data_IF_859317142994
#
_entry.id   IF_859317142994
#
_cell.length_a   1.000
_cell.length_b   1.000
_cell.length_c   1.000
_cell.angle_alpha   90.00
_cell.angle_beta   90.00
_cell.angle_gamma   90.00
#
_symmetry.space_group_name_H-M   'P 1'
#
loop_
_entity.id
_entity.type
_entity.pdbx_description
1 polymer ?
#
# COMPACT_ATOMS: atom_id res chain seq x y z
N UNK A 1 -11.18 -0.54 11.42
CA UNK A 1 -11.70 -0.71 10.08
C UNK A 1 -12.07 0.54 9.18
N UNK A 2 -10.74 1.45 8.22
CA UNK A 2 -10.23 2.43 8.20
C UNK A 2 -11.24 2.26 6.56
N UNK A 3 -12.14 3.31 6.05
CA UNK A 3 -12.86 3.19 4.85
C UNK A 3 -12.32 4.64 4.23
N UNK A 4 -11.67 4.31 2.75
CA UNK A 4 -11.51 5.98 2.48
C UNK A 4 -12.51 6.01 0.92
N UNK A 5 -13.27 6.92 1.19
CA UNK A 5 -14.34 7.20 0.49
C UNK A 5 -13.80 8.10 -0.59
N UNK A 6 -13.85 7.75 -1.71
CA UNK A 6 -13.34 8.29 -3.13
C UNK A 6 -13.77 9.81 -3.09
N UNK A 7 -13.18 11.11 -3.43
CA UNK A 7 -13.58 12.16 -4.35
C UNK A 7 -12.76 12.14 -5.64
N UNK A 8 -13.60 12.06 -6.59
CA UNK A 8 -12.91 12.36 -8.10
C UNK A 8 -12.39 14.02 -8.17
N UNK A 9 -10.89 13.83 -8.62
CA UNK A 9 -10.86 15.46 -8.78
C UNK A 9 -11.01 15.91 -10.55
N UNK A 10 -11.84 17.27 -10.30
CA UNK A 10 -11.96 17.78 -11.61
C UNK A 10 -10.47 17.94 -12.55
N UNK A 11 -10.28 17.42 -13.83
CA UNK A 11 -9.69 17.26 -14.49
C UNK A 11 -8.20 16.40 -14.43
N UNK A 12 -8.23 15.45 -13.47
CA UNK A 12 -7.15 14.74 -13.03
C UNK A 12 -7.81 13.61 -12.86
N UNK A 13 -7.22 12.48 -14.29
CA UNK A 13 -7.68 10.79 -14.37
C UNK A 13 -6.86 10.13 -12.95
N UNK A 14 -7.74 9.30 -12.67
CA UNK A 14 -6.57 8.54 -11.95
C UNK A 14 -5.90 7.74 -12.43
N UNK A 15 -4.73 7.34 -12.03
CA UNK A 15 -3.57 6.71 -12.74
C UNK A 15 -3.01 5.64 -12.15
N UNK A 16 -3.23 5.67 -10.45
CA UNK A 16 -3.11 4.70 -9.83
C UNK A 16 -3.29 4.49 -8.71
N UNK A 17 -3.28 3.23 -8.06
CA UNK A 17 -3.68 3.39 -6.28
C UNK A 17 -2.56 2.60 -5.80
N UNK A 18 -2.17 3.44 -4.42
CA UNK A 18 -0.87 2.69 -3.69
C UNK A 18 -1.48 2.30 -2.52
N UNK A 19 -1.16 0.75 -2.33
CA UNK A 19 -1.94 0.67 -0.95
C UNK A 19 -0.46 -0.22 0.11
N UNK A 20 -0.38 0.48 1.31
CA UNK A 20 0.71 0.46 2.00
C UNK A 20 -0.03 -0.70 3.36
N UNK A 21 0.46 -1.42 3.48
CA UNK A 21 -0.16 -2.34 5.28
C UNK A 21 1.78 -2.71 5.94
N UNK A 22 1.05 -2.77 6.92
CA UNK A 22 1.90 -3.35 8.09
C UNK A 22 1.49 -4.72 8.70
N UNK A 23 2.03 -5.21 8.92
CA UNK A 23 2.04 -6.94 9.15
C UNK A 23 2.40 -7.07 9.47
N UNK A 24 1.79 -8.33 10.96
CA UNK A 24 3.03 -8.68 12.01
C UNK A 24 2.45 -10.40 12.02
N UNK A 25 4.03 -11.18 11.25
CA UNK A 25 3.05 -12.78 11.16
C UNK A 25 3.59 -13.40 12.23
N UNK A 26 2.91 -14.35 13.13
CA UNK A 26 3.39 -15.21 13.99
C UNK A 26 3.24 -16.40 12.85
N UNK A 27 4.45 -16.79 12.73
CA UNK A 27 4.55 -18.18 12.24
C UNK A 27 5.14 -18.96 13.93
N UNK A 28 4.15 -19.88 15.02
CA UNK A 28 3.92 -20.79 15.08
C UNK A 28 4.45 -21.56 14.38
N UNK A 29 6.01 -22.51 14.22
CA UNK A 29 6.67 -23.25 13.79
C UNK A 29 5.74 -24.19 12.79
N UNK A 30 5.50 -23.80 11.63
CA UNK A 30 5.01 -24.56 10.41
C UNK A 30 5.77 -24.88 9.84
N UNK A 31 5.75 -26.32 9.37
CA UNK A 31 7.26 -26.81 8.49
C UNK A 31 7.22 -25.98 6.73
N UNK A 32 6.32 -25.52 6.40
CA UNK A 32 5.55 -24.86 5.29
C UNK A 32 6.09 -23.24 5.42
N UNK A 33 7.48 -23.00 5.12
CA UNK A 33 7.58 -21.29 4.66
C UNK A 33 7.03 -20.87 3.53
N UNK A 34 5.89 -20.02 3.60
CA UNK A 34 4.86 -19.72 2.61
C UNK A 34 5.84 -18.58 2.50
N UNK A 35 6.55 -18.10 0.98
CA UNK A 35 7.23 -16.97 0.99
C UNK A 35 6.19 -15.58 0.69
N UNK A 36 5.27 -15.97 0.86
CA UNK A 36 4.08 -14.65 1.26
C UNK A 36 3.10 -14.51 2.01
N UNK A 37 2.83 -13.59 2.96
CA UNK A 37 2.32 -13.15 3.50
C UNK A 37 0.74 -12.92 3.10
N UNK A 38 -0.39 -14.23 3.39
CA UNK A 38 -1.40 -14.68 2.91
C UNK A 38 -2.47 -13.66 3.68
N UNK A 39 -3.88 -13.55 3.11
CA UNK A 39 -5.17 -13.60 3.57
C UNK A 39 -5.21 -11.79 4.00
N UNK A 40 -4.68 -11.20 3.39
CA UNK A 40 -5.09 -9.43 3.29
C UNK A 40 -5.21 -9.22 2.31
N UNK A 41 -6.28 -8.78 2.31
CA UNK A 41 -7.40 -8.10 0.34
C UNK A 41 -7.37 -6.84 0.97
N UNK A 42 -7.17 -6.19 -0.28
CA UNK A 42 -8.14 -4.97 -0.64
C UNK A 42 -9.63 -5.00 -1.38
N UNK A 43 -10.76 -4.19 -1.08
CA UNK A 43 -11.93 -4.29 -1.72
C UNK A 43 -12.55 -2.68 -1.95
N UNK A 44 -12.52 -2.64 -3.07
CA UNK A 44 -13.49 -1.89 -3.63
C UNK A 44 -15.23 -1.88 -2.59
N UNK A 45 -15.99 -1.02 -2.47
CA UNK A 45 -17.06 -1.17 -1.97
C UNK A 45 -17.76 -0.02 -2.96
N UNK A 46 -19.28 -0.60 -3.48
CA UNK A 46 -20.21 0.15 -3.46
C UNK A 46 -21.33 0.19 -2.68
N UNK A 47 -21.66 1.16 -1.71
CA UNK A 47 -22.82 1.77 -1.47
C UNK A 47 -22.50 0.56 -0.03
N UNK A 48 -21.42 0.17 0.37
CA UNK A 48 -21.20 -1.10 1.51
C UNK A 48 -20.79 -2.23 0.97
N UNK A 49 -21.27 -2.07 -0.25
CA UNK A 49 -21.22 -3.67 -1.00
C UNK A 49 -20.23 -4.01 -1.38
N UNK A 50 -19.24 -5.44 -2.12
CA UNK A 50 -18.03 -5.68 -2.30
C UNK A 50 -18.35 -5.82 -3.77
N UNK A 51 -17.86 -4.65 -4.33
CA UNK A 51 -17.58 -4.99 -6.07
C UNK A 51 -16.61 -5.48 -6.48
N UNK A 52 -15.53 -5.54 -6.15
CA UNK A 52 -14.42 -5.59 -6.41
C UNK A 52 -13.17 -6.41 -5.09
N UNK A 53 -12.57 -7.46 -5.39
CA UNK A 53 -11.88 -7.65 -4.20
C UNK A 53 -10.68 -8.14 -4.78
N UNK A 54 -9.82 -8.35 -4.36
CA UNK A 54 -8.23 -8.94 -4.76
C UNK A 54 -7.37 -8.70 -3.12
N UNK A 55 -6.50 -9.67 -2.86
CA UNK A 55 -5.75 -10.26 -2.39
C UNK A 55 -4.16 -9.57 -2.53
N UNK A 56 -3.96 -8.95 -1.49
CA UNK A 56 -2.22 -8.31 -1.80
C UNK A 56 -1.52 -9.43 -2.10
N UNK A 57 -0.16 -8.70 -2.99
CA UNK A 57 0.84 -9.76 -3.23
C UNK A 57 1.96 -9.00 -2.47
N UNK A 58 1.86 -9.62 -1.13
CA UNK A 58 2.87 -9.03 0.06
C UNK A 58 4.12 -10.44 0.15
N UNK A 59 4.69 -10.24 -1.26
CA UNK A 59 5.86 -11.28 -1.24
C UNK A 59 7.03 -10.73 -0.53
N UNK A 60 7.80 -11.97 0.01
CA UNK A 60 9.33 -11.30 0.40
C UNK A 60 9.23 -12.55 1.75
N UNK A 61 10.00 -13.03 2.07
CA UNK A 61 10.40 -13.70 3.06
C UNK A 61 9.86 -13.44 4.35
N UNK A 62 8.95 -13.19 5.37
CA UNK A 62 7.99 -13.26 6.52
C UNK A 62 9.25 -12.81 7.53
N UNK A 63 9.53 -12.46 7.97
CA UNK A 63 10.10 -12.07 9.18
C UNK A 63 9.58 -12.46 10.17
N UNK A 64 9.51 -13.36 11.14
CA UNK A 64 8.80 -13.61 12.08
C UNK A 64 9.04 -12.69 13.41
N UNK A 65 8.20 -12.49 13.87
CA UNK A 65 8.05 -11.19 15.19
C UNK A 65 8.26 -9.97 14.93
N UNK A 66 8.69 -9.58 13.80
CA UNK A 66 8.76 -8.51 13.30
C UNK A 66 7.51 -7.86 12.36
N UNK A 67 7.20 -5.85 12.83
CA UNK A 67 6.39 -5.15 11.82
C UNK A 67 6.95 -5.18 10.83
N UNK A 68 6.35 -5.65 9.64
CA UNK A 68 6.53 -5.40 8.35
C UNK A 68 5.61 -4.28 7.11
N UNK A 69 6.37 -3.79 6.75
CA UNK A 69 5.69 -2.34 5.74
C UNK A 69 5.68 -3.33 4.44
N UNK A 70 4.87 -3.28 3.88
CA UNK A 70 4.55 -3.36 2.73
C UNK A 70 3.63 -2.82 1.65
N UNK A 71 4.34 -2.06 0.53
CA UNK A 71 3.72 -1.57 -0.52
C UNK A 71 3.06 -1.69 -1.56
N UNK A 72 1.73 -2.06 -2.26
CA UNK A 72 1.10 -2.57 -3.22
C UNK A 72 0.89 -1.58 -3.66
N UNK A 73 1.67 -1.23 -5.40
CA UNK A 73 1.03 -0.31 -6.43
C UNK A 73 0.62 -1.06 -7.69
N UNK A 74 -1.14 -0.13 -7.64
CA UNK A 74 -1.19 -0.47 -8.83
C UNK A 74 -1.71 0.35 -10.20
N UNK A 75 -0.82 0.22 -11.51
CA UNK A 75 -1.36 1.36 -12.30
C UNK A 75 -2.92 1.21 -12.91
N UNK A 76 -2.69 2.09 -13.93
CA UNK A 76 -3.99 2.94 -14.58
C UNK A 76 -4.58 1.28 -15.41
N UNK A 77 -4.23 0.23 -15.69
CA UNK A 77 -4.72 -0.36 -16.29
C UNK A 77 -5.44 -1.65 -15.53
N UNK A 78 -5.31 -1.71 -13.93
CA UNK A 78 -5.10 -2.58 -13.10
C UNK A 78 -6.90 -2.72 -12.85
N UNK A 79 -7.47 -3.66 -12.52
CA UNK A 79 -8.90 -3.07 -12.07
C UNK A 79 -9.48 -3.00 -10.97
N UNK A 80 -7.92 -2.45 -9.89
CA UNK A 80 -7.83 -1.56 -8.51
C UNK A 80 -8.50 0.21 -9.05
N UNK A 81 -8.01 0.20 -10.35
CA UNK A 81 -7.81 1.77 -10.68
C UNK A 81 -9.00 2.12 -11.53
N UNK A 82 -9.75 0.99 -12.30
CA UNK A 82 -10.37 1.07 -13.40
C UNK A 82 -11.94 1.00 -12.98
N UNK A 83 -12.04 -0.02 -11.81
CA UNK A 83 -13.21 -0.03 -11.45
C UNK A 83 -13.62 0.95 -10.37
N UNK A 84 -13.24 1.78 -10.27
CA UNK A 84 -13.27 2.81 -9.21
C UNK A 84 -13.70 4.22 -9.72
N UNK A 85 -14.25 4.45 -9.15
CA UNK A 85 -15.79 5.12 -9.07
C UNK A 85 -15.85 6.17 -8.13
N UNK A 86 -16.66 7.64 -8.22
CA UNK A 86 -17.06 8.57 -7.36
C UNK A 86 -17.49 7.82 -6.55
N UNK A 87 -17.68 8.52 -5.19
CA UNK A 87 -18.17 7.74 -3.96
C UNK A 87 -18.22 6.16 -3.55
N UNK A 88 -17.69 5.55 -4.09
CA UNK A 88 -17.31 3.83 -3.91
C UNK A 88 -15.84 4.52 -2.78
N UNK A 89 -15.91 2.81 -2.19
CA UNK A 89 -14.77 3.12 -1.18
C UNK A 89 -13.83 2.08 -1.25
N UNK A 90 -12.33 2.62 -1.18
CA UNK A 90 -11.67 1.65 -0.81
C UNK A 90 -11.43 0.95 0.49
N UNK A 91 -11.03 -0.10 1.40
CA UNK A 91 -10.78 -0.66 2.54
C UNK A 91 -9.75 -1.91 2.22
N UNK A 92 -9.22 -2.07 3.35
CA UNK A 92 -8.04 -3.00 3.54
C UNK A 92 -8.75 -4.28 4.64
N UNK A 93 -8.69 -5.21 4.37
CA UNK A 93 -9.13 -6.11 5.46
C UNK A 93 -8.16 -7.49 5.44
N UNK A 94 -8.45 -8.21 6.96
CA UNK A 94 -8.03 -9.57 6.97
C UNK A 94 -9.16 -10.87 6.77
N UNK A 95 -8.77 -11.48 5.34
CA UNK A 95 -10.17 -11.91 4.77
C UNK A 95 -9.28 -13.56 5.92
N UNK A 96 -10.94 -14.57 6.38
CA UNK A 96 -10.38 -15.44 7.06
C UNK A 96 -10.30 -16.97 6.32
N UNK A 97 -8.45 -16.87 6.01
CA UNK A 97 -8.06 -18.19 5.23
C UNK A 97 -8.42 -19.66 5.97
N UNK A 98 -8.49 -20.98 5.43
CA UNK A 98 -8.63 -22.09 6.20
C UNK A 98 -7.08 -22.47 6.52
N UNK A 99 -6.01 -21.62 5.95
CA UNK A 99 -4.94 -22.06 6.06
C UNK A 99 -4.45 -21.66 7.49
N UNK A 100 -3.68 -22.00 8.41
CA UNK A 100 -3.23 -21.33 9.83
C UNK A 100 -2.21 -20.89 9.42
N UNK A 101 -1.87 -19.46 8.75
CA UNK A 101 -0.98 -18.08 8.70
C UNK A 101 -1.30 -17.09 9.96
N UNK A 102 -1.06 -16.82 10.90
CA UNK A 102 -1.56 -15.56 11.44
C UNK A 102 -0.82 -14.41 11.52
N UNK A 103 -1.31 -14.12 9.80
CA UNK A 103 -0.76 -13.06 9.86
C UNK A 103 -1.95 -11.68 10.63
N UNK A 104 -1.18 -10.57 11.28
CA UNK A 104 -1.87 -9.70 11.84
C UNK A 104 -1.83 -8.41 11.13
N UNK A 105 -2.70 -7.81 10.70
CA UNK A 105 -3.16 -6.58 9.94
C UNK A 105 -2.94 -5.11 10.81
N UNK A 106 -1.81 -4.61 11.18
CA UNK A 106 -1.30 -3.92 12.25
C UNK A 106 -1.93 -2.17 11.76
N UNK A 107 -1.55 -1.91 10.77
CA UNK A 107 -1.98 -0.50 9.90
C UNK A 107 -1.63 -1.22 8.29
N UNK A 108 -2.51 0.43 8.07
CA UNK A 108 -3.08 0.75 6.61
C UNK A 108 -3.13 1.65 6.08
N UNK A 109 -2.21 2.18 5.14
CA UNK A 109 -2.87 3.75 4.21
C UNK A 109 -3.06 3.03 2.85
N UNK A 110 -3.96 3.85 1.97
CA UNK A 110 -4.36 4.04 0.45
C UNK A 110 -3.69 5.28 0.12
N UNK A 111 -3.65 5.55 -0.55
CA UNK A 111 -3.10 6.69 -1.57
C UNK A 111 -3.53 6.60 -3.24
N UNK A 112 -4.35 7.61 -3.37
CA UNK A 112 -4.90 8.03 -5.03
C UNK A 112 -4.20 8.35 -5.51
N UNK A 113 -2.87 8.12 -6.69
CA UNK A 113 -2.54 8.71 -7.34
C UNK A 113 -3.26 9.19 -9.00
N UNK A 114 -2.95 10.65 -8.69
CA UNK A 114 -3.53 11.05 -9.94
C UNK A 114 -2.70 12.02 -11.35
N UNK A 115 -3.11 12.16 -12.02
CA UNK A 115 -2.69 12.68 -13.26
C UNK A 115 -1.67 13.56 -13.04
N UNK A 116 -0.42 13.77 -13.26
CA UNK A 116 0.44 15.27 -12.63
C UNK A 116 1.18 14.64 -11.66
N UNK A 117 0.57 13.90 -10.86
CA UNK A 117 1.45 13.01 -9.46
C UNK A 117 2.78 12.65 -9.69
N UNK A 118 2.93 11.76 -10.94
CA UNK A 118 4.20 10.73 -10.66
C UNK A 118 4.42 11.43 -12.27
N UNK A 119 3.98 12.20 -12.85
CA UNK A 119 4.54 12.83 -14.50
C UNK A 119 5.69 13.50 -14.63
N UNK A 120 6.72 13.82 -13.47
CA UNK A 120 8.17 14.98 -13.48
C UNK A 120 9.07 13.61 -14.02
N UNK A 121 9.53 13.67 -15.72
CA UNK A 121 10.55 13.21 -16.42
C UNK A 121 11.79 14.37 -15.77
N UNK A 122 12.43 14.49 -14.55
CA UNK A 122 13.59 15.32 -14.73
C UNK A 122 14.20 15.09 -13.14
N UNK A 123 15.13 14.81 -12.96
CA UNK A 123 15.70 15.32 -11.33
C UNK A 123 15.34 16.08 -10.74
N UNK A 124 14.77 15.55 -9.54
CA UNK A 124 13.60 16.03 -9.00
C UNK A 124 14.56 17.21 -7.25
N UNK A 125 15.80 16.86 -7.52
CA UNK A 125 16.90 17.34 -6.40
C UNK A 125 16.78 18.98 -6.01
N UNK A 126 15.76 19.47 -6.91
CA UNK A 126 15.97 21.37 -6.69
C UNK A 126 14.60 21.42 -6.15
N UNK A 127 12.95 20.73 -6.57
CA UNK A 127 11.83 21.05 -6.50
C UNK A 127 11.25 21.12 -5.41
N UNK A 128 10.80 22.23 -4.55
CA UNK A 128 9.92 22.14 -3.42
C UNK A 128 9.41 21.31 -3.08
N UNK A 129 9.20 20.36 -1.70
CA UNK A 129 8.53 19.47 -1.16
C UNK A 129 7.18 18.92 -1.85
N UNK A 130 6.31 20.19 -1.70
CA UNK A 130 5.07 20.16 -2.41
C UNK A 130 4.84 19.56 -4.11
N UNK A 131 6.14 19.70 -4.80
CA UNK A 131 6.08 19.24 -6.26
C UNK A 131 7.01 17.58 -6.36
N UNK A 132 7.32 17.58 -5.20
CA UNK A 132 7.94 16.19 -5.55
C UNK A 132 6.70 14.53 -5.67
N UNK A 133 7.58 14.26 -6.35
CA UNK A 133 6.17 12.82 -6.98
C UNK A 133 6.04 11.83 -5.83
N UNK A 134 4.85 11.17 -5.77
CA UNK A 134 4.93 10.23 -4.42
C UNK A 134 6.14 8.83 -4.41
N UNK A 135 6.96 8.70 -5.92
CA UNK A 135 7.97 7.81 -5.51
C UNK A 135 8.99 8.56 -4.81
N UNK A 136 9.32 9.60 -5.36
CA UNK A 136 10.36 11.01 -4.88
C UNK A 136 9.77 11.13 -2.94
N UNK A 137 8.82 11.23 -2.95
CA UNK A 137 8.14 11.16 -1.14
C UNK A 137 8.81 10.04 -0.56
N UNK A 138 8.42 8.84 -1.38
CA UNK A 138 8.34 7.88 -0.67
C UNK A 138 10.10 7.83 -0.23
N UNK A 139 10.89 7.99 -0.98
CA UNK A 139 12.25 7.66 -1.44
C UNK A 139 12.96 8.36 -0.36
N UNK A 140 12.47 9.72 -0.40
CA UNK A 140 12.98 10.39 0.78
C UNK A 140 12.83 10.39 1.83
N UNK A 141 11.74 9.88 2.54
CA UNK A 141 11.24 9.17 3.37
C UNK A 141 12.53 8.05 4.25
N UNK A 142 12.10 7.22 3.15
CA UNK A 142 12.76 6.25 3.94
C UNK A 142 14.75 6.27 3.90
N UNK A 143 15.18 7.28 3.06
CA UNK A 143 16.50 7.96 3.15
C UNK A 143 16.46 8.44 4.18
N UNK A 144 15.99 9.29 4.92
CA UNK A 144 15.56 9.86 6.38
C UNK A 144 15.77 9.04 8.13
N UNK A 145 16.02 7.64 7.46
CA UNK A 145 16.23 6.92 8.61
C UNK A 145 17.54 6.73 8.75
N UNK A 146 17.91 6.21 7.09
CA UNK A 146 19.71 6.25 7.20
C UNK A 146 20.55 7.03 7.34
N UNK A 147 19.86 8.54 7.14
CA UNK A 147 20.94 9.55 7.74
C UNK A 147 20.96 9.86 9.25
N UNK A 148 19.82 9.34 10.02
CA UNK A 148 19.40 9.34 11.55
C UNK A 148 20.52 8.48 12.17
N UNK A 149 20.34 7.18 11.86
CA UNK A 149 21.14 5.86 12.48
C UNK A 149 23.24 6.53 11.81
N UNK A 150 23.82 8.05 11.22
CA UNK A 150 24.83 8.40 11.38
C UNK A 150 25.15 9.34 11.90
N UNK A 151 24.20 10.06 12.73
CA UNK A 151 24.60 10.89 13.48
C UNK A 151 25.04 10.35 14.87
N UNK A 152 24.43 9.47 15.55
CA UNK A 152 24.91 8.65 17.17
C UNK A 152 26.57 8.13 16.96
N UNK A 153 27.98 8.78 16.27
CA UNK A 153 29.22 8.59 16.66
C UNK A 153 29.78 9.70 16.56
N UNK A 154 30.31 10.46 17.43
CA UNK A 154 30.78 11.19 18.50
C UNK A 154 30.78 12.33 19.59
#
# INVERSE_FOLDING_TARGET
>A
MVKFTISTQPNRGLRGVVIAVVVAVNQEINDFQVPDVLGIQAQILELGQPKYNTTLSLSGVPRTSDDQLYICRYSHHHPMVTLLKDRYTIQVIKQKLPIKQDAELKMHGIHLVYEGDDDLEGEEDTVNETHLTVSQKLANFFRSFEEGEASSEK
#
